data_IF_533409536713
#
_entry.id   IF_533409536713
#
_cell.length_a   1.000
_cell.length_b   1.000
_cell.length_c   1.000
_cell.angle_alpha   90.00
_cell.angle_beta   90.00
_cell.angle_gamma   90.00
#
_symmetry.space_group_name_H-M   'P 1'
#
loop_
_entity.id
_entity.type
_entity.pdbx_description
1 polymer ?
#
# COMPACT_ATOMS: atom_id res chain seq x y z
N UNK A 1 10.09 -13.64 14.20
CA UNK A 1 10.44 -13.22 13.21
C UNK A 1 10.91 -11.66 13.49
N UNK A 2 12.75 -11.43 13.05
CA UNK A 2 12.90 -10.30 13.66
C UNK A 2 12.09 -8.85 12.59
N UNK A 3 11.92 -7.98 13.57
CA UNK A 3 11.15 -7.17 12.60
C UNK A 3 11.93 -6.18 11.78
N UNK A 4 12.92 -6.48 11.18
CA UNK A 4 13.98 -6.32 10.01
C UNK A 4 13.70 -7.01 9.04
N UNK A 5 13.40 -7.94 9.19
CA UNK A 5 13.16 -9.22 8.22
C UNK A 5 11.70 -8.62 8.19
N UNK A 6 10.59 -8.61 8.54
CA UNK A 6 9.53 -8.24 8.40
C UNK A 6 9.23 -7.08 7.70
N UNK A 7 9.93 -5.80 8.20
CA UNK A 7 10.03 -5.15 7.00
C UNK A 7 10.69 -5.38 5.83
N UNK A 8 11.52 -5.79 5.20
CA UNK A 8 12.15 -6.21 4.29
C UNK A 8 11.53 -7.02 3.18
N UNK A 9 10.59 -8.30 3.71
CA UNK A 9 9.59 -8.81 3.19
C UNK A 9 8.38 -7.48 2.73
N UNK A 10 7.81 -6.98 4.12
CA UNK A 10 6.82 -5.62 3.55
C UNK A 10 7.75 -4.76 2.23
N UNK A 11 8.89 -4.45 1.83
CA UNK A 11 9.66 -4.08 1.15
C UNK A 11 9.28 -4.98 -0.26
N UNK A 12 9.98 -6.54 -0.30
CA UNK A 12 9.78 -6.97 -1.73
C UNK A 12 7.97 -7.17 -2.24
N UNK A 13 7.06 -7.39 -0.97
CA UNK A 13 5.54 -7.05 -1.32
C UNK A 13 5.11 -5.99 -1.94
N UNK A 14 5.83 -4.74 -1.25
CA UNK A 14 5.34 -3.53 -2.17
C UNK A 14 5.70 -3.20 -3.76
N UNK A 15 7.28 -3.95 -4.18
CA UNK A 15 7.59 -3.55 -5.51
C UNK A 15 6.23 -4.71 -6.25
N UNK A 16 6.03 -5.93 -5.66
CA UNK A 16 5.18 -6.75 -6.56
C UNK A 16 3.66 -6.29 -6.79
N UNK A 17 3.09 -5.73 -5.71
CA UNK A 17 2.38 -4.91 -5.54
C UNK A 17 2.22 -3.59 -6.53
N UNK A 18 3.16 -3.09 -6.52
CA UNK A 18 3.08 -2.02 -7.35
C UNK A 18 3.43 -2.30 -8.86
N UNK A 19 4.15 -3.47 -9.29
CA UNK A 19 3.91 -3.90 -10.71
C UNK A 19 2.74 -4.14 -10.84
N UNK A 20 1.83 -4.78 -10.13
CA UNK A 20 0.38 -5.52 -10.60
C UNK A 20 -0.02 -3.98 -10.88
N UNK A 21 -0.14 -2.97 -10.21
CA UNK A 21 -0.43 -1.50 -10.47
C UNK A 21 -0.12 -1.17 -11.40
N UNK A 22 0.74 -1.18 -11.78
CA UNK A 22 1.76 -0.42 -13.11
C UNK A 22 1.18 -1.30 -14.24
N UNK A 23 1.05 -2.73 -14.15
CA UNK A 23 0.79 -3.64 -15.45
C UNK A 23 -0.57 -3.22 -16.24
N UNK A 24 -1.42 -3.04 -14.95
CA UNK A 24 -3.29 -3.35 -15.49
C UNK A 24 -3.89 -1.64 -14.82
N UNK A 25 -3.39 -0.67 -14.81
CA UNK A 25 -4.22 0.71 -14.19
C UNK A 25 -5.29 1.29 -14.18
N UNK A 26 -5.80 0.81 -15.42
CA UNK A 26 -7.14 1.09 -16.22
C UNK A 26 -7.97 -0.60 -15.51
N UNK A 27 -7.77 -1.30 -16.00
CA UNK A 27 -8.14 -2.31 -15.79
C UNK A 27 -8.94 -2.97 -13.75
N UNK A 28 -7.96 -2.09 -13.18
CA UNK A 28 -7.73 -2.35 -11.78
C UNK A 28 -8.72 -0.98 -10.89
N UNK A 29 -8.68 0.31 -11.73
CA UNK A 29 -9.21 1.25 -11.69
C UNK A 29 -10.97 0.88 -12.42
N UNK A 30 -11.40 0.18 -13.43
CA UNK A 30 -12.57 0.07 -13.65
C UNK A 30 -13.09 -0.99 -12.71
N UNK A 31 -12.34 -2.10 -12.25
CA UNK A 31 -12.96 -2.69 -11.87
C UNK A 31 -13.43 -2.44 -10.26
N UNK A 32 -12.75 -1.63 -9.68
CA UNK A 32 -12.87 -0.97 -8.32
C UNK A 32 -13.43 0.10 -8.55
N UNK A 33 -13.98 0.85 -9.80
CA UNK A 33 -15.04 1.84 -9.60
C UNK A 33 -14.32 3.33 -9.11
N UNK A 34 -12.85 3.36 -8.99
CA UNK A 34 -12.03 4.26 -8.56
C UNK A 34 -12.35 5.29 -8.98
N UNK A 35 -12.91 6.56 -8.38
CA UNK A 35 -13.22 7.95 -9.12
C UNK A 35 -12.02 8.85 -9.43
N UNK A 36 -11.79 10.19 -10.50
CA UNK A 36 -10.65 10.94 -10.62
C UNK A 36 -9.74 10.44 -11.53
N UNK A 37 -8.16 10.69 -11.80
CA UNK A 37 -7.35 10.99 -12.85
C UNK A 37 -7.51 9.67 -13.13
N UNK A 38 -7.39 9.47 -15.11
CA UNK A 38 -6.67 7.79 -14.85
C UNK A 38 -5.23 7.80 -14.76
N UNK A 39 -4.71 8.15 -14.29
CA UNK A 39 -3.07 7.62 -13.49
C UNK A 39 -3.04 7.16 -12.08
N UNK A 40 -4.48 7.67 -11.52
CA UNK A 40 -4.35 7.15 -9.93
C UNK A 40 -4.01 5.88 -9.63
N UNK A 41 -4.08 5.07 -10.03
CA UNK A 41 -3.33 3.43 -9.68
C UNK A 41 -2.37 3.61 -10.20
N UNK A 42 -1.34 4.06 -11.55
CA UNK A 42 -0.20 4.25 -11.60
C UNK A 42 0.72 5.02 -10.78
N UNK A 43 -0.07 5.98 -9.84
CA UNK A 43 0.79 6.55 -9.18
C UNK A 43 1.16 5.86 -7.97
N UNK A 44 0.12 4.89 -7.45
CA UNK A 44 -0.34 3.91 -5.79
C UNK A 44 1.17 3.06 -6.52
N UNK A 45 1.23 2.50 -7.77
CA UNK A 45 2.18 1.76 -8.03
C UNK A 45 3.70 1.96 -7.93
N UNK A 46 3.86 3.46 -8.17
CA UNK A 46 4.86 4.09 -8.65
C UNK A 46 5.59 3.73 -6.92
N UNK A 47 4.62 4.78 -5.99
CA UNK A 47 4.60 5.01 -4.84
C UNK A 47 5.24 3.38 -3.80
N UNK A 48 4.39 2.42 -4.61
CA UNK A 48 4.36 1.29 -3.62
C UNK A 48 5.78 0.47 -4.10
N UNK A 49 6.30 0.64 -4.89
CA UNK A 49 7.51 0.64 -5.86
C UNK A 49 8.98 1.00 -4.76
N UNK A 50 8.67 2.31 -4.85
CA UNK A 50 9.59 3.45 -4.20
C UNK A 50 9.51 3.33 -2.48
N UNK A 51 8.62 3.05 -2.30
CA UNK A 51 8.86 2.24 -0.83
C UNK A 51 9.25 0.94 -0.46
N UNK A 52 8.67 0.52 -1.30
CA UNK A 52 9.77 -1.12 -1.34
C UNK A 52 11.09 -0.97 -1.14
N UNK A 53 12.23 -0.53 -2.52
CA UNK A 53 13.06 0.14 -2.87
C UNK A 53 13.66 0.48 -1.43
N UNK A 54 12.88 2.22 -1.19
CA UNK A 54 13.36 2.15 0.08
C UNK A 54 13.23 1.58 1.53
N UNK A 55 12.45 0.66 1.76
CA UNK A 55 12.81 0.13 3.01
C UNK A 55 13.96 -1.38 2.71
N UNK A 56 14.31 -2.18 1.42
CA UNK A 56 14.84 -2.78 1.21
C UNK A 56 16.57 -2.40 0.85
N UNK A 57 17.09 -0.90 0.71
CA UNK A 57 18.41 -0.28 0.64
C UNK A 57 18.42 0.36 2.04
N UNK A 58 17.18 0.74 3.29
CA UNK A 58 17.85 1.08 4.54
C UNK A 58 18.44 0.31 5.46
N UNK A 59 19.30 0.85 5.92
CA UNK A 59 20.01 0.30 7.21
C UNK A 59 19.06 0.46 8.35
N UNK A 60 18.04 0.73 8.44
CA UNK A 60 17.15 0.67 9.24
C UNK A 60 15.17 0.48 8.58
N UNK A 61 15.43 -0.24 8.10
CA UNK A 61 14.00 -1.02 7.46
C UNK A 61 12.52 -0.92 7.90
N UNK A 62 12.62 -0.99 9.41
CA UNK A 62 11.47 -0.70 10.28
C UNK A 62 11.02 0.65 9.97
N UNK A 63 12.03 1.77 10.35
CA UNK A 63 11.41 2.77 10.35
C UNK A 63 11.26 2.86 8.92
N UNK A 64 11.56 2.50 8.07
CA UNK A 64 11.20 3.01 6.77
C UNK A 64 9.74 2.27 6.44
N UNK A 65 9.07 1.41 6.85
CA UNK A 65 7.74 1.12 6.95
C UNK A 65 7.00 2.30 7.23
N UNK A 66 6.82 2.95 8.05
CA UNK A 66 6.22 4.59 8.02
C UNK A 66 5.79 5.10 6.70
N UNK A 67 6.72 5.21 5.34
CA UNK A 67 6.24 5.55 4.35
C UNK A 67 5.30 4.86 3.49
N UNK A 68 5.04 3.76 4.10
CA UNK A 68 3.73 2.38 3.71
C UNK A 68 2.82 2.64 4.57
N UNK A 69 2.80 3.37 5.73
CA UNK A 69 1.49 3.51 6.33
C UNK A 69 1.29 4.86 5.85
N UNK A 70 1.66 6.28 5.65
CA UNK A 70 1.47 6.94 4.63
C UNK A 70 0.96 6.69 3.45
N UNK A 71 1.64 5.84 2.84
CA UNK A 71 0.76 5.19 1.32
C UNK A 71 -0.51 5.14 1.58
N UNK A 72 -0.47 3.76 2.32
CA UNK A 72 -1.90 3.10 2.86
C UNK A 72 -3.41 4.04 3.08
N UNK A 73 -2.89 5.04 3.91
CA UNK A 73 -3.66 6.05 4.00
C UNK A 73 -4.23 7.24 2.89
N UNK A 74 -3.61 7.46 2.53
CA UNK A 74 -3.76 7.75 1.03
C UNK A 74 -4.83 7.14 0.19
N UNK A 75 -4.14 5.80 0.06
CA UNK A 75 -5.11 4.98 -1.05
C UNK A 75 -6.36 4.88 -0.13
N UNK A 76 -6.19 4.10 1.19
CA UNK A 76 -7.81 4.39 2.37
C UNK A 76 -8.76 5.59 1.67
N UNK A 77 -8.20 6.62 2.10
CA UNK A 77 -8.74 8.33 1.21
C UNK A 77 -9.57 8.19 0.37
N UNK A 78 -8.92 8.28 -1.17
CA UNK A 78 -8.90 7.73 -2.62
C UNK A 78 -9.56 6.09 -2.84
N UNK A 79 -9.96 5.30 -2.16
CA UNK A 79 -11.21 3.97 -1.96
C UNK A 79 -12.26 4.70 -1.54
N UNK A 80 -12.01 5.55 -0.40
CA UNK A 80 -13.56 6.22 0.34
C UNK A 80 -14.94 6.32 -0.25
N UNK A 81 -14.72 7.16 -1.37
CA UNK A 81 -15.67 7.26 -2.59
C UNK A 81 -16.31 6.68 -3.46
N UNK A 82 -15.42 5.30 -3.81
CA UNK A 82 -15.80 4.02 -4.32
C UNK A 82 -16.95 2.79 -3.47
N UNK A 83 -17.42 3.39 -2.56
CA UNK A 83 -17.84 3.06 -1.28
C UNK A 83 -19.39 3.57 -1.38
N UNK A 84 -20.09 4.60 -2.40
CA UNK A 84 -20.92 5.13 -2.13
C UNK A 84 -21.91 4.35 -3.10
N UNK A 85 -22.77 4.13 -2.89
CA UNK A 85 -23.86 3.04 -3.23
C UNK A 85 -24.83 2.99 -4.75
N UNK A 86 -24.36 4.04 -5.25
CA UNK A 86 -23.80 4.51 -6.95
C UNK A 86 -22.89 3.46 -7.27
N UNK A 87 -22.22 3.29 -7.00
CA UNK A 87 -20.95 2.43 -7.60
C UNK A 87 -21.23 0.61 -7.66
N UNK A 88 -21.41 0.41 -8.92
CA UNK A 88 -21.39 -0.95 -9.34
C UNK A 88 -21.31 -2.03 -8.81
N UNK A 89 -19.39 -1.10 -8.86
CA UNK A 89 -18.32 -2.47 -8.06
C UNK A 89 -18.33 -2.14 -6.80
N UNK A 90 -18.85 -1.75 -5.85
CA UNK A 90 -19.23 -1.62 -4.84
C UNK A 90 -18.62 -2.69 -3.54
N UNK A 91 -19.06 -4.22 -4.12
CA UNK A 91 -18.53 -5.17 -3.84
C UNK A 91 -16.62 -5.51 -3.63
N UNK A 92 -16.32 -5.24 -5.08
CA UNK A 92 -14.72 -5.24 -5.28
C UNK A 92 -14.40 -3.64 -4.58
N UNK A 93 -14.75 -2.77 -4.46
CA UNK A 93 -13.68 -2.09 -3.92
C UNK A 93 -13.73 -1.94 -2.07
N UNK A 94 -15.23 -2.60 -1.79
CA UNK A 94 -14.73 -2.96 -0.34
C UNK A 94 -13.69 -3.86 -0.07
N UNK A 95 -13.72 -5.06 -1.12
CA UNK A 95 -12.48 -5.86 -0.86
C UNK A 95 -11.03 -5.13 -0.95
N UNK A 96 -11.19 -4.56 -1.65
CA UNK A 96 -9.90 -3.53 -1.87
C UNK A 96 -9.52 -2.61 -0.54
N UNK A 97 -10.42 -2.18 -0.11
CA UNK A 97 -10.47 -0.98 1.07
C UNK A 97 -9.78 -2.31 2.28
N UNK A 98 -10.66 -3.61 2.57
CA UNK A 98 -10.30 -4.39 3.92
C UNK A 98 -8.65 -4.61 3.16
N UNK A 99 -8.39 -4.92 2.00
CA UNK A 99 -6.70 -5.40 2.03
C UNK A 99 -6.10 -4.23 2.43
N UNK A 100 -6.38 -2.97 2.02
CA UNK A 100 -5.43 -1.91 1.95
C UNK A 100 -5.55 -2.11 3.94
N UNK A 101 -6.78 -2.17 4.56
CA UNK A 101 -6.99 -1.57 5.93
C UNK A 101 -5.96 -3.00 6.53
N UNK A 102 -5.55 -4.17 6.15
CA UNK A 102 -5.39 -4.80 6.69
C UNK A 102 -3.93 -4.94 6.31
N UNK A 103 -3.33 -4.06 5.23
CA UNK A 103 -2.01 -4.12 4.87
C UNK A 103 -1.37 -2.62 5.71
N UNK A 104 -2.52 -1.97 6.28
CA UNK A 104 -1.91 -1.00 7.33
C UNK A 104 -1.69 -1.58 8.66
N UNK A 105 -2.72 -2.49 8.96
CA UNK A 105 -2.36 -2.86 10.40
C UNK A 105 -1.51 -3.77 10.25
N UNK A 106 -1.12 -4.37 9.29
CA UNK A 106 0.74 -4.96 9.45
C UNK A 106 1.85 -3.97 9.42
N UNK A 107 1.59 -3.07 8.46
CA UNK A 107 2.94 -2.08 8.51
C UNK A 107 3.02 -1.20 9.88
N UNK A 108 1.62 -0.90 10.57
CA UNK A 108 1.45 -0.17 12.16
C UNK A 108 2.55 -1.24 12.77
N UNK A 109 1.56 -2.28 13.10
CA UNK A 109 2.37 -3.65 13.50
C UNK A 109 3.81 -3.64 13.45
N UNK A 110 4.46 -3.76 12.21
CA UNK A 110 6.05 -3.64 12.38
C UNK A 110 6.79 -2.25 12.48
N UNK A 111 5.98 -1.24 12.11
CA UNK A 111 6.81 0.01 12.28
C UNK A 111 6.85 0.69 13.73
N UNK A 112 5.94 0.18 14.77
CA UNK A 112 5.89 0.57 15.85
C UNK A 112 7.01 -0.19 17.07
N UNK A 113 7.69 -1.26 16.25
CA UNK A 113 8.68 -2.21 16.78
C UNK A 113 9.99 -1.60 16.92
N UNK A 114 10.13 -0.62 16.32
CA UNK A 114 11.38 0.34 15.81
C UNK A 114 12.43 -0.53 15.16
N UNK A 115 13.85 -0.03 15.07
CA UNK A 115 15.02 -0.84 14.52
C UNK A 115 16.07 -0.81 15.38
N UNK A 116 16.39 -2.27 15.45
CA UNK A 116 17.71 -2.60 16.78
C UNK A 116 18.37 -1.17 17.01
N UNK A 117 18.60 -0.42 18.22
CA UNK A 117 19.56 0.56 18.15
C UNK A 117 18.68 1.93 18.34
N UNK A 118 17.55 1.75 18.51
CA UNK A 118 16.53 2.80 18.82
C UNK A 118 16.30 3.31 20.42
N UNK A 119 17.04 2.58 21.52
CA UNK A 119 17.42 3.10 22.94
C UNK A 119 18.48 4.08 22.85
#
# INVERSE_FOLDING_TARGET
>A
MSASRAARLLGWFSIALGLVELVAPGTLKRKIGIPGPKGVVSAFGLREIGAGVGILRSDRPVRMVWGRVAGDLADLFTLMPAMARSNPNRATASAALAFVLAATAIDLYVALQGDEGDE
#
